data_IF_761338961540
#
_entry.id   IF_761338961540
#
_cell.length_a   1.000
_cell.length_b   1.000
_cell.length_c   1.000
_cell.angle_alpha   90.00
_cell.angle_beta   90.00
_cell.angle_gamma   90.00
#
_symmetry.space_group_name_H-M   'P 1'
#
loop_
_entity.id
_entity.type
_entity.pdbx_description
1 polymer ?
#
# COMPACT_ATOMS: atom_id res chain seq x y z
N UNK A 1 -1.82 27.87 10.51
CA UNK A 1 -2.33 26.09 10.85
C UNK A 1 -2.36 25.09 9.95
N UNK A 2 -1.72 24.21 10.00
CA UNK A 2 -1.21 22.80 8.85
C UNK A 2 -2.85 22.10 9.21
N UNK A 3 -3.60 21.99 7.92
CA UNK A 3 -4.73 21.16 7.96
C UNK A 3 -4.44 19.62 7.19
N UNK A 4 -4.91 18.50 7.39
CA UNK A 4 -5.19 17.16 7.50
C UNK A 4 -4.92 17.15 6.08
N UNK A 5 -5.18 18.36 5.12
CA UNK A 5 -5.39 18.18 3.91
C UNK A 5 -4.28 18.65 3.43
N UNK A 6 -3.29 19.56 4.12
CA UNK A 6 -1.82 19.74 3.71
C UNK A 6 -1.05 18.99 4.01
N UNK A 7 -1.29 17.84 4.90
CA UNK A 7 0.05 16.72 5.49
C UNK A 7 -0.29 15.33 3.99
N UNK A 8 -1.38 15.48 3.88
CA UNK A 8 -2.40 14.68 2.78
C UNK A 8 -1.28 15.19 1.14
N UNK A 9 -1.31 16.28 0.98
CA UNK A 9 -0.90 17.06 -0.04
C UNK A 9 0.81 16.84 -0.14
N UNK A 10 1.47 16.88 1.33
CA UNK A 10 2.96 16.59 1.63
C UNK A 10 3.32 15.44 1.21
N UNK A 11 2.44 14.28 1.60
CA UNK A 11 2.66 12.93 2.10
C UNK A 11 2.52 12.74 0.35
N UNK A 12 1.67 12.78 -0.39
CA UNK A 12 1.67 12.32 -1.93
C UNK A 12 2.79 13.14 -2.45
N UNK A 13 2.97 14.14 -2.69
CA UNK A 13 4.38 14.86 -3.49
C UNK A 13 5.61 14.34 -3.01
N UNK A 14 5.59 13.77 -1.80
CA UNK A 14 7.04 12.67 -0.81
C UNK A 14 7.05 11.79 -1.54
N UNK A 15 5.87 11.07 -1.97
CA UNK A 15 5.51 9.63 -2.66
C UNK A 15 6.15 9.62 -4.10
N UNK A 16 5.73 11.10 -5.07
CA UNK A 16 5.62 11.34 -5.93
C UNK A 16 7.33 11.66 -6.32
N UNK A 17 7.54 12.49 -5.75
CA UNK A 17 9.34 13.26 -5.67
C UNK A 17 10.43 13.11 -5.05
N UNK A 18 10.39 12.65 -3.81
CA UNK A 18 11.69 12.67 -2.98
C UNK A 18 11.68 11.40 -2.72
N UNK A 19 10.93 10.43 -2.41
CA UNK A 19 10.83 9.06 -2.25
C UNK A 19 11.33 8.02 -3.63
N UNK A 20 11.52 8.13 -5.06
CA UNK A 20 12.66 7.83 -5.59
C UNK A 20 14.28 8.58 -5.78
N UNK A 21 14.31 9.99 -5.30
CA UNK A 21 15.48 10.50 -5.02
C UNK A 21 16.28 10.00 -3.59
N UNK A 22 15.57 8.70 -2.86
CA UNK A 22 15.57 8.38 -1.60
C UNK A 22 15.90 10.04 -0.72
N UNK A 23 15.32 10.89 -0.99
CA UNK A 23 15.59 11.55 0.41
C UNK A 23 14.36 11.53 1.42
N UNK A 24 14.63 11.25 2.93
CA UNK A 24 14.32 11.06 3.68
C UNK A 24 12.34 12.05 4.56
N UNK A 25 11.48 11.38 4.43
CA UNK A 25 10.58 12.10 5.16
C UNK A 25 11.09 13.31 6.05
N UNK A 26 11.92 13.49 6.77
CA UNK A 26 11.82 14.51 7.69
C UNK A 26 12.82 15.41 7.12
N UNK A 27 13.70 15.04 6.12
CA UNK A 27 14.53 15.87 5.13
C UNK A 27 13.50 16.61 4.14
N UNK A 28 12.83 16.49 3.87
CA UNK A 28 11.33 16.65 2.66
C UNK A 28 10.19 17.72 4.03
N UNK A 29 10.23 17.51 5.20
CA UNK A 29 9.50 18.25 5.81
C UNK A 29 10.26 19.70 5.78
N UNK A 30 11.51 19.10 6.36
CA UNK A 30 12.23 20.38 6.50
C UNK A 30 12.72 21.55 5.46
N UNK A 31 12.27 20.81 4.21
CA UNK A 31 12.94 21.43 2.98
C UNK A 31 11.62 22.13 2.78
N UNK A 32 10.33 21.47 3.01
CA UNK A 32 8.94 22.35 2.82
C UNK A 32 8.40 23.16 3.97
N UNK A 33 9.35 23.69 5.21
CA UNK A 33 9.64 24.28 6.39
C UNK A 33 8.13 23.59 7.12
N UNK A 34 7.93 22.44 7.03
CA UNK A 34 6.99 21.35 7.62
C UNK A 34 7.20 21.54 8.86
N UNK A 35 6.86 21.53 10.29
CA UNK A 35 7.72 20.91 11.43
C UNK A 35 7.44 19.01 11.47
N UNK A 36 8.14 18.59 11.68
CA UNK A 36 8.28 17.12 11.32
C UNK A 36 7.21 16.59 12.60
N UNK A 37 7.35 17.24 13.78
CA UNK A 37 6.23 16.61 15.02
C UNK A 37 4.98 16.46 14.52
N UNK A 38 4.74 17.81 13.81
CA UNK A 38 3.13 17.78 13.26
C UNK A 38 2.08 16.83 12.20
N UNK A 39 3.79 16.31 11.40
CA UNK A 39 3.56 15.34 10.12
C UNK A 39 3.59 14.08 10.73
N UNK A 40 4.36 13.80 12.08
CA UNK A 40 4.74 12.81 12.32
C UNK A 40 3.03 12.26 13.01
N UNK A 41 2.50 12.85 14.01
CA UNK A 41 1.56 13.25 14.45
C UNK A 41 0.00 12.80 13.74
N UNK A 42 0.13 13.34 12.51
CA UNK A 42 -1.10 13.41 11.26
C UNK A 42 -0.76 12.26 10.84
N UNK A 43 0.62 11.22 10.73
CA UNK A 43 0.50 10.25 10.32
C UNK A 43 0.14 8.72 10.75
N UNK A 44 0.67 9.31 12.42
CA UNK A 44 0.12 8.00 12.92
C UNK A 44 -1.14 8.09 13.36
N UNK A 45 -2.40 9.32 13.43
CA UNK A 45 -3.32 9.67 13.22
C UNK A 45 -4.51 8.68 12.28
N UNK A 46 -3.74 9.01 10.89
CA UNK A 46 -4.32 8.68 9.97
C UNK A 46 -3.80 7.29 9.67
N UNK A 47 -2.85 6.53 9.52
CA UNK A 47 -2.26 5.61 9.71
C UNK A 47 -2.70 4.02 10.91
N UNK A 48 -3.40 4.95 11.60
CA UNK A 48 -4.27 3.75 12.44
C UNK A 48 -5.22 3.88 11.80
N UNK A 49 -5.87 4.59 11.01
CA UNK A 49 -7.11 4.38 10.55
C UNK A 49 -6.99 4.44 9.27
N UNK A 50 -5.74 4.12 8.64
CA UNK A 50 -5.84 3.25 6.96
C UNK A 50 -5.19 1.73 7.57
N UNK A 51 -5.87 0.95 7.50
CA UNK A 51 -5.36 -0.56 7.29
C UNK A 51 -4.41 -0.49 6.72
N UNK A 52 -3.07 -0.99 7.08
CA UNK A 52 -1.70 -1.58 5.84
C UNK A 52 -2.82 -2.63 5.11
N UNK A 53 -2.74 -2.41 3.69
CA UNK A 53 -2.67 -2.89 2.38
C UNK A 53 -1.13 -3.12 1.97
N UNK A 54 -0.32 -4.38 2.95
CA UNK A 54 0.94 -4.25 2.22
C UNK A 54 0.92 -4.76 0.92
N UNK A 55 1.30 -3.67 -0.22
CA UNK A 55 2.01 -3.57 -1.76
C UNK A 55 3.41 -4.53 -1.49
N UNK A 56 3.52 -5.16 -1.84
CA UNK A 56 5.10 -6.21 -2.02
C UNK A 56 4.64 -6.62 -3.94
N UNK A 57 5.75 -6.33 -4.67
CA UNK A 57 6.67 -5.46 -4.41
C UNK A 57 7.49 -5.01 -5.76
N UNK A 58 8.55 -3.77 -5.58
CA UNK A 58 9.71 -3.52 -6.86
C UNK A 58 10.65 -3.56 -5.98
N UNK A 59 11.90 -3.98 -6.46
CA UNK A 59 12.92 -3.71 -6.12
C UNK A 59 13.78 -2.39 -6.21
N UNK A 60 14.60 -1.71 -5.51
CA UNK A 60 15.62 -1.44 -5.83
C UNK A 60 17.03 -1.87 -4.75
N UNK A 61 18.08 -2.89 -6.16
CA UNK A 61 19.26 -2.84 -4.99
C UNK A 61 20.03 -2.19 -5.15
N UNK A 62 21.11 -1.84 -3.81
CA UNK A 62 22.42 -0.93 -3.99
C UNK A 62 22.99 -1.71 -3.01
N UNK A 63 23.84 -2.86 -4.10
CA UNK A 63 25.55 -3.39 -3.39
C UNK A 63 26.46 -2.07 -3.57
N UNK A 64 27.57 -2.43 -3.08
CA UNK A 64 28.51 -3.44 -2.42
C UNK A 64 29.77 -3.30 -1.73
N UNK A 65 29.91 -4.64 -1.25
CA UNK A 65 31.54 -5.36 -1.22
C UNK A 65 31.52 -6.03 0.02
N UNK A 66 32.08 -6.93 0.03
CA UNK A 66 33.17 -8.00 0.51
C UNK A 66 32.64 -9.21 1.30
N UNK A 67 32.76 -10.56 1.58
CA UNK A 67 33.91 -11.36 1.12
C UNK A 67 33.22 -12.80 0.53
N UNK A 68 33.73 -13.13 -0.44
CA UNK A 68 34.15 -14.38 -0.48
C UNK A 68 33.24 -15.62 -0.11
N UNK A 69 32.28 -16.54 -1.49
CA UNK A 69 32.66 -17.86 -1.74
C UNK A 69 31.04 -18.55 -1.97
N UNK A 70 31.83 -19.28 -3.55
CA UNK A 70 31.08 -20.09 -4.15
C UNK A 70 29.95 -20.88 -3.77
N UNK A 71 29.10 -20.64 -4.20
CA UNK A 71 28.07 -21.91 -4.61
C UNK A 71 27.13 -21.58 -5.58
N UNK A 72 26.46 -21.50 -6.10
CA UNK A 72 25.17 -21.59 -7.13
C UNK A 72 24.71 -22.93 -6.79
N UNK A 73 23.40 -23.09 -6.47
CA UNK A 73 22.64 -23.53 -7.27
C UNK A 73 21.12 -23.40 -7.74
N UNK A 74 21.24 -23.44 -9.44
CA UNK A 74 20.02 -22.94 -9.84
C UNK A 74 18.55 -23.74 -9.31
N UNK A 75 17.52 -22.38 -8.18
CA UNK A 75 16.37 -23.17 -8.33
C UNK A 75 15.64 -21.82 -8.25
N UNK A 76 14.41 -22.23 -9.16
CA UNK A 76 13.55 -21.48 -9.54
C UNK A 76 12.75 -21.31 -8.04
N UNK A 77 12.66 -20.30 -7.76
CA UNK A 77 11.90 -19.82 -6.85
C UNK A 77 10.60 -19.02 -7.62
N UNK A 78 9.48 -19.67 -7.65
CA UNK A 78 8.08 -19.00 -7.97
C UNK A 78 7.98 -18.02 -6.63
N UNK A 79 8.04 -17.08 -6.57
CA UNK A 79 8.04 -15.64 -5.35
C UNK A 79 6.48 -16.16 -5.51
N UNK A 80 5.61 -16.86 -4.74
CA UNK A 80 4.23 -16.71 -4.48
C UNK A 80 4.08 -15.44 -3.60
N UNK A 81 3.71 -14.19 -4.10
CA UNK A 81 3.31 -13.21 -3.70
C UNK A 81 1.70 -13.62 -2.43
N UNK A 82 2.30 -12.73 -1.48
CA UNK A 82 1.13 -13.43 -0.48
C UNK A 82 -0.49 -12.88 -1.29
N UNK A 83 -1.23 -13.91 -1.29
CA UNK A 83 -2.74 -14.22 -2.17
C UNK A 83 -3.27 -12.75 -1.56
N UNK A 84 -3.87 -11.62 -2.27
CA UNK A 84 -4.84 -11.24 -2.22
C UNK A 84 -5.56 -11.22 -2.06
N UNK A 85 -6.34 -10.32 -1.02
CA UNK A 85 -7.70 -10.71 -0.39
C UNK A 85 -8.90 -9.40 -1.15
N UNK A 86 -10.00 -9.70 -0.96
CA UNK A 86 -11.11 -8.85 -1.35
C UNK A 86 -11.81 -8.50 0.07
N UNK A 87 -12.61 -7.53 0.40
CA UNK A 87 -13.81 -7.31 1.11
C UNK A 87 -15.13 -6.39 0.35
N UNK A 88 -16.11 -7.28 0.07
CA UNK A 88 -16.94 -6.37 -0.63
C UNK A 88 -18.10 -6.41 0.24
N UNK A 89 -18.91 -5.15 0.38
CA UNK A 89 -20.39 -4.67 0.80
C UNK A 89 -21.13 -4.28 -0.12
N UNK A 90 -22.19 -4.88 -0.96
CA UNK A 90 -23.47 -4.48 -1.61
C UNK A 90 -24.40 -4.54 -1.00
N UNK A 91 -25.17 -2.63 -0.89
CA UNK A 91 -26.32 -2.36 -0.37
C UNK A 91 -27.29 -1.88 -1.74
N UNK A 92 -28.20 -3.11 -1.58
CA UNK A 92 -29.56 -2.39 -2.64
C UNK A 92 -30.65 -1.66 -1.93
N UNK A 93 -31.29 -0.78 -3.14
CA UNK A 93 -32.23 0.14 -2.44
C UNK A 93 -33.58 -0.82 -1.48
N UNK A 94 -33.33 -2.15 -1.50
CA UNK A 94 -34.24 -2.61 -1.27
C UNK A 94 -34.56 -3.12 0.22
N UNK A 95 -33.23 -2.80 0.61
CA UNK A 95 -32.47 -3.16 2.25
C UNK A 95 -32.03 -4.47 1.73
N UNK A 96 -31.82 -5.22 0.72
CA UNK A 96 -30.94 -6.49 0.58
C UNK A 96 -29.03 -5.79 0.73
N UNK A 97 -28.29 -6.76 1.48
CA UNK A 97 -27.26 -6.02 1.94
C UNK A 97 -26.72 -7.42 1.53
N UNK A 98 -25.10 -7.67 0.28
CA UNK A 98 -24.39 -8.89 0.45
C UNK A 98 -23.25 -8.27 0.91
N UNK A 99 -22.50 -9.09 1.99
CA UNK A 99 -20.89 -8.83 2.42
C UNK A 99 -20.28 -9.94 2.23
N UNK A 100 -19.07 -10.11 1.99
CA UNK A 100 -18.26 -10.76 1.38
C UNK A 100 -16.60 -10.23 1.90
N UNK A 101 -16.31 -11.40 2.87
CA UNK A 101 -14.76 -11.00 3.03
C UNK A 101 -13.48 -12.13 2.49
N UNK A 102 -12.74 -11.87 2.42
CA UNK A 102 -11.35 -12.62 2.17
C UNK A 102 -11.69 -12.81 0.86
N UNK A 103 -12.00 -12.85 0.21
CA UNK A 103 -12.43 -13.22 -1.27
C UNK A 103 -11.30 -13.02 -2.09
N UNK A 104 -10.43 -14.32 -2.74
CA UNK A 104 -9.89 -14.58 -3.43
C UNK A 104 -10.09 -13.59 -4.90
N UNK A 105 -8.97 -13.21 -5.62
CA UNK A 105 -9.56 -12.96 -6.97
C UNK A 105 -10.37 -13.94 -7.73
N UNK A 106 -10.04 -15.10 -7.50
CA UNK A 106 -11.40 -16.19 -8.62
C UNK A 106 -12.78 -16.15 -7.38
N UNK A 107 -12.36 -16.07 -6.64
CA UNK A 107 -14.01 -15.95 -5.74
C UNK A 107 -14.67 -14.74 -5.75
N UNK A 108 -13.98 -13.39 -6.32
CA UNK A 108 -14.46 -12.20 -6.46
C UNK A 108 -14.94 -12.39 -8.11
N UNK A 109 -14.11 -12.98 -8.96
CA UNK A 109 -14.97 -13.35 -10.13
C UNK A 109 -16.03 -14.18 -10.58
N UNK A 110 -16.14 -15.41 -9.45
CA UNK A 110 -17.53 -15.94 -8.97
C UNK A 110 -18.86 -14.95 -8.82
N UNK A 111 -18.37 -14.01 -7.50
CA UNK A 111 -19.15 -13.05 -7.00
C UNK A 111 -19.71 -12.39 -8.29
N UNK A 112 -18.89 -12.19 -9.44
CA UNK A 112 -19.52 -10.72 -10.14
C UNK A 112 -20.14 -11.49 -11.19
N UNK A 113 -19.76 -12.84 -11.60
CA UNK A 113 -20.50 -13.80 -12.37
C UNK A 113 -22.08 -13.98 -12.37
N UNK A 114 -22.61 -14.50 -10.91
CA UNK A 114 -23.52 -14.60 -9.84
C UNK A 114 -24.19 -13.48 -10.13
N UNK A 115 -23.66 -12.07 -9.71
CA UNK A 115 -24.14 -11.21 -9.73
C UNK A 115 -24.46 -10.70 -10.98
N UNK A 116 -24.07 -10.70 -12.20
CA UNK A 116 -24.73 -10.42 -13.40
C UNK A 116 -25.74 -11.43 -14.17
N UNK A 117 -26.01 -12.38 -13.37
CA UNK A 117 -27.50 -13.35 -13.80
C UNK A 117 -28.07 -12.76 -12.79
N UNK A 118 -28.40 -11.63 -12.01
CA UNK A 118 -28.99 -11.08 -11.45
C UNK A 118 -29.65 -9.65 -12.36
N UNK A 119 -29.20 -9.39 -13.20
CA UNK A 119 -29.38 -8.31 -13.98
C UNK A 119 -29.90 -8.59 -15.57
#
# INVERSE_FOLDING_TARGET
MYSSSDFEHLFIRYKADAMPQGESIQDFCLKNKVPYNLFHKWYKDTRHHIVPVQVEGQQVEQEPEKDLSASIPSMGGALSSPPVRFMIDIRMTGGMRILQRNLSYEGLKELVEKLEGLC
#
